data_IF_129536592664
#
_entry.id   IF_129536592664
#
_cell.length_a   1.000
_cell.length_b   1.000
_cell.length_c   1.000
_cell.angle_alpha   90.00
_cell.angle_beta   90.00
_cell.angle_gamma   90.00
#
_symmetry.space_group_name_H-M   'P 1'
#
loop_
_entity.id
_entity.type
_entity.pdbx_description
1 polymer ?
#
# COMPACT_ATOMS: atom_id res chain seq x y z
N UNK A 1 -12.52 -23.58 9.07
CA UNK A 1 -12.90 -22.20 8.81
C UNK A 1 -13.58 -21.97 7.39
N UNK A 2 -14.94 -21.52 7.62
CA UNK A 2 -16.02 -20.80 6.73
C UNK A 2 -15.03 -20.29 5.61
N UNK A 3 -15.30 -20.73 3.80
CA UNK A 3 -15.02 -19.98 3.02
C UNK A 3 -15.04 -18.34 3.17
N UNK A 4 -15.66 -18.14 3.92
CA UNK A 4 -16.08 -16.26 3.92
C UNK A 4 -15.17 -15.75 5.03
N UNK A 5 -14.53 -16.72 5.77
CA UNK A 5 -13.43 -15.88 6.75
C UNK A 5 -12.08 -16.06 5.81
N UNK A 6 -11.72 -16.92 5.13
CA UNK A 6 -10.96 -16.76 3.81
C UNK A 6 -10.65 -15.95 2.83
N UNK A 7 -11.71 -15.48 2.40
CA UNK A 7 -12.01 -14.10 1.72
C UNK A 7 -11.68 -13.16 2.42
N UNK A 8 -12.28 -12.88 3.60
CA UNK A 8 -12.14 -11.58 4.82
C UNK A 8 -10.71 -11.22 5.06
N UNK A 9 -10.12 -12.99 5.37
CA UNK A 9 -8.43 -12.56 5.29
C UNK A 9 -7.57 -12.09 4.39
N UNK A 10 -7.89 -12.86 2.85
CA UNK A 10 -7.07 -11.89 2.18
C UNK A 10 -7.47 -10.83 1.74
N UNK A 11 -8.63 -10.13 1.71
CA UNK A 11 -9.03 -8.45 1.34
C UNK A 11 -7.89 -7.83 2.59
N UNK A 12 -8.15 -8.38 4.02
CA UNK A 12 -7.82 -7.40 4.88
C UNK A 12 -5.78 -7.58 4.65
N UNK A 13 -5.18 -9.02 4.17
CA UNK A 13 -4.22 -8.52 3.45
C UNK A 13 -3.56 -8.14 2.50
N UNK A 14 -4.46 -7.90 1.93
CA UNK A 14 -4.33 -7.41 0.51
C UNK A 14 -4.15 -6.01 0.61
N UNK A 15 -5.12 -5.64 1.84
CA UNK A 15 -5.11 -4.08 2.64
C UNK A 15 -4.05 -3.79 3.22
N UNK A 16 -3.44 -4.24 4.20
CA UNK A 16 -2.21 -4.00 5.48
C UNK A 16 -1.05 -4.22 4.01
N UNK A 17 -0.83 -5.38 2.97
CA UNK A 17 -0.01 -5.82 2.27
C UNK A 17 0.36 -3.88 1.63
N UNK A 18 -0.82 -3.39 0.64
CA UNK A 18 -0.66 -2.41 -0.05
C UNK A 18 -0.45 -0.99 1.14
N UNK A 19 -0.86 -0.89 2.29
CA UNK A 19 -0.60 0.03 3.06
C UNK A 19 0.64 -0.06 3.75
N UNK A 20 1.42 -1.15 4.03
CA UNK A 20 2.68 -1.76 4.34
C UNK A 20 3.99 -0.93 2.87
N UNK A 21 3.31 -1.52 2.27
CA UNK A 21 4.31 -1.25 0.69
C UNK A 21 4.03 -0.27 0.28
N UNK A 22 3.38 0.60 0.22
CA UNK A 22 3.09 2.45 0.39
C UNK A 22 4.38 3.12 1.16
N UNK A 23 4.08 2.71 2.30
CA UNK A 23 4.70 3.48 3.46
C UNK A 23 6.02 3.16 3.50
N UNK A 24 6.52 2.31 3.21
CA UNK A 24 8.21 1.57 2.73
C UNK A 24 8.24 1.94 1.71
N UNK A 25 7.30 2.33 0.39
CA UNK A 25 8.10 3.14 -0.72
C UNK A 25 8.16 5.03 -0.50
N UNK A 26 6.89 5.17 0.12
CA UNK A 26 7.27 6.42 0.58
C UNK A 26 8.28 7.19 1.41
N UNK A 27 8.83 6.26 2.41
CA UNK A 27 9.21 6.72 3.38
C UNK A 27 10.74 6.49 2.57
N UNK A 28 11.26 5.28 1.76
CA UNK A 28 12.47 5.75 0.87
C UNK A 28 12.36 7.00 -0.76
N UNK A 29 11.68 7.44 -0.67
CA UNK A 29 11.07 8.64 -1.69
C UNK A 29 11.29 9.45 -1.07
N UNK A 30 11.12 9.58 0.44
CA UNK A 30 11.19 10.82 1.03
C UNK A 30 12.48 11.28 1.18
N UNK A 31 13.42 9.79 2.03
CA UNK A 31 14.13 10.14 2.90
C UNK A 31 15.72 9.48 2.05
N UNK A 32 15.38 8.52 0.48
CA UNK A 32 16.90 8.00 -0.23
C UNK A 32 16.87 9.42 -1.54
N UNK A 33 15.46 9.22 -1.78
CA UNK A 33 15.56 9.71 -3.28
C UNK A 33 15.58 11.67 -2.78
N UNK A 34 14.81 11.97 -2.50
CA UNK A 34 14.49 13.45 -2.28
C UNK A 34 15.87 13.82 -1.43
N UNK A 35 15.84 13.42 0.01
CA UNK A 35 16.41 14.32 0.39
C UNK A 35 17.79 13.60 0.34
N UNK A 36 18.34 12.40 0.27
CA UNK A 36 19.39 11.68 0.00
C UNK A 36 19.95 12.70 -1.78
N UNK A 37 19.45 12.48 -2.76
CA UNK A 37 19.77 12.75 -3.77
C UNK A 37 20.07 13.75 -4.38
N UNK A 38 18.76 14.54 -4.26
CA UNK A 38 18.29 15.93 -4.67
C UNK A 38 18.62 16.55 -3.58
N UNK A 39 18.41 16.59 -2.35
CA UNK A 39 18.96 17.84 -1.17
C UNK A 39 17.47 18.04 -0.63
N UNK A 40 16.49 17.51 -1.07
CA UNK A 40 15.04 18.36 -0.85
C UNK A 40 14.44 17.76 0.23
N UNK A 41 14.01 18.02 1.37
CA UNK A 41 13.54 17.78 2.50
C UNK A 41 11.62 17.63 1.98
N UNK A 42 11.35 16.64 1.91
CA UNK A 42 10.45 16.31 0.87
C UNK A 42 9.27 15.68 2.14
N UNK A 43 9.91 14.94 3.00
CA UNK A 43 9.12 14.01 3.95
C UNK A 43 8.42 15.43 5.14
N UNK A 44 7.08 15.06 4.91
CA UNK A 44 6.70 13.50 4.88
C UNK A 44 5.19 13.74 3.77
N UNK A 45 5.61 14.28 2.61
CA UNK A 45 4.64 14.18 1.79
C UNK A 45 4.95 12.99 0.88
N UNK A 46 6.15 12.68 0.26
CA UNK A 46 6.66 11.55 -0.34
C UNK A 46 5.40 10.17 0.68
N UNK A 47 6.37 9.91 1.46
CA UNK A 47 5.18 9.38 2.18
C UNK A 47 3.96 9.35 2.45
N UNK A 48 3.17 10.22 2.70
CA UNK A 48 1.03 10.87 2.56
C UNK A 48 0.57 10.02 1.03
N UNK A 49 1.79 10.60 0.53
CA UNK A 49 0.65 10.22 -1.50
C UNK A 49 1.03 9.06 -1.60
N UNK A 50 2.27 8.19 -0.94
CA UNK A 50 2.43 6.59 -1.69
C UNK A 50 1.69 5.92 -0.38
N UNK A 51 1.38 6.62 0.96
CA UNK A 51 0.22 5.87 1.86
C UNK A 51 -1.26 5.88 1.20
N UNK A 52 -1.63 7.07 0.65
CA UNK A 52 -2.86 6.91 -0.06
C UNK A 52 -2.33 5.89 -1.89
N UNK A 53 -1.82 5.37 -2.17
CA UNK A 53 -1.68 4.98 -3.37
C UNK A 53 -1.62 3.46 -2.62
N UNK A 54 -0.79 3.24 -1.69
CA UNK A 54 -0.98 1.60 -0.73
C UNK A 54 -2.30 1.39 -0.74
N UNK A 55 -3.14 2.06 0.06
CA UNK A 55 -4.51 1.87 0.06
C UNK A 55 -5.28 1.75 -1.03
N UNK A 56 -5.06 2.51 -1.97
CA UNK A 56 -6.01 2.54 -3.51
C UNK A 56 -5.89 1.02 -4.16
N UNK A 57 -4.47 0.62 -4.25
CA UNK A 57 -3.82 -0.92 -4.64
C UNK A 57 -4.47 -1.65 -3.64
N UNK A 58 -4.20 -1.73 -2.33
CA UNK A 58 -4.68 -2.83 -1.36
C UNK A 58 -6.26 -2.98 -1.57
N UNK A 59 -7.03 -1.76 -1.92
CA UNK A 59 -8.38 -2.11 -2.43
C UNK A 59 -8.92 -2.50 -3.51
N UNK A 60 -7.76 -2.35 -4.53
CA UNK A 60 -8.52 -2.56 -5.72
C UNK A 60 -7.55 -4.12 -6.32
N UNK A 61 -6.33 -4.68 -6.00
CA UNK A 61 -6.06 -6.16 -5.02
C UNK A 61 -6.89 -6.87 -4.97
N UNK A 62 -7.33 -6.38 -3.39
CA UNK A 62 -8.46 -6.71 -3.04
C UNK A 62 -9.81 -7.35 -3.81
N UNK A 63 -10.63 -6.27 -4.58
CA UNK A 63 -11.89 -6.40 -5.49
C UNK A 63 -11.49 -7.24 -6.32
N UNK A 64 -9.89 -7.01 -7.15
CA UNK A 64 -9.78 -8.11 -8.36
C UNK A 64 -9.88 -9.85 -7.40
N UNK A 65 -9.53 -10.20 -6.49
CA UNK A 65 -9.16 -11.15 -6.03
C UNK A 65 -11.17 -11.46 -6.03
N UNK A 66 -11.91 -10.65 -5.38
CA UNK A 66 -13.21 -11.08 -5.42
C UNK A 66 -13.96 -11.64 -6.38
N UNK A 67 -13.41 -10.48 -7.46
CA UNK A 67 -13.84 -10.72 -8.49
C UNK A 67 -13.67 -12.05 -9.61
N UNK A 68 -12.73 -12.38 -9.13
CA UNK A 68 -12.01 -14.11 -9.70
C UNK A 68 -12.08 -15.30 -9.28
N UNK A 69 -13.18 -14.84 -7.95
CA UNK A 69 -13.60 -16.18 -7.30
C UNK A 69 -15.15 -16.22 -7.45
N UNK A 70 -15.75 -15.31 -7.51
CA UNK A 70 -16.96 -15.13 -8.73
C UNK A 70 -17.03 -15.86 -9.82
#
# INVERSE_FOLDING_TARGET
>A
MKGRDFLALNVGFNLLGGIIAGLLVGYAFDKWLMEGLLGLKTFPFGLLFFFFVGIISGFRNAYRDLKRIE
#
